data_IF_587221020969
#
_entry.id   IF_587221020969
#
_cell.length_a   1.000
_cell.length_b   1.000
_cell.length_c   1.000
_cell.angle_alpha   90.00
_cell.angle_beta   90.00
_cell.angle_gamma   90.00
#
_symmetry.space_group_name_H-M   'P 1'
#
loop_
_entity.id
_entity.type
_entity.pdbx_description
1 polymer ?
#
# COMPACT_ATOMS: atom_id res chain seq x y z
N UNK A 1 -31.63 -52.96 -42.34
CA UNK A 1 -32.04 -51.69 -42.23
C UNK A 1 -32.12 -51.39 -41.04
N UNK A 2 -31.23 -50.10 -40.52
CA UNK A 2 -30.77 -48.82 -39.71
C UNK A 2 -31.71 -49.39 -38.25
N UNK A 3 -30.57 -49.35 -37.52
CA UNK A 3 -29.94 -47.90 -36.62
C UNK A 3 -30.55 -47.23 -35.78
N UNK A 4 -30.38 -46.90 -34.40
CA UNK A 4 -30.72 -45.76 -33.62
C UNK A 4 -31.34 -46.23 -31.92
N UNK A 5 -31.16 -46.13 -31.45
CA UNK A 5 -30.23 -44.55 -30.35
C UNK A 5 -29.94 -45.20 -29.06
N UNK A 6 -28.29 -45.03 -28.66
CA UNK A 6 -28.00 -45.48 -26.72
C UNK A 6 -28.51 -43.65 -26.48
N UNK A 7 -28.79 -43.94 -25.61
CA UNK A 7 -28.95 -42.49 -24.80
C UNK A 7 -28.09 -42.74 -23.55
N UNK A 8 -26.93 -42.23 -23.79
CA UNK A 8 -25.84 -42.14 -22.51
C UNK A 8 -26.42 -41.00 -20.98
N UNK A 9 -26.28 -41.29 -19.71
CA UNK A 9 -26.22 -40.34 -19.00
C UNK A 9 -25.46 -39.91 -18.82
N UNK A 10 -25.26 -38.68 -19.44
CA UNK A 10 -23.86 -37.68 -18.47
C UNK A 10 -24.36 -37.39 -16.91
N UNK A 11 -23.49 -37.99 -16.18
CA UNK A 11 -23.32 -37.44 -14.76
C UNK A 11 -22.16 -35.81 -14.62
N UNK A 12 -22.99 -35.06 -14.80
CA UNK A 12 -22.49 -33.92 -14.45
C UNK A 12 -22.60 -33.77 -13.00
N UNK A 13 -20.26 -33.97 -12.99
CA UNK A 13 -19.92 -33.89 -11.35
C UNK A 13 -19.25 -33.03 -11.66
N UNK A 14 -19.38 -31.26 -11.01
CA UNK A 14 -18.71 -30.32 -10.29
C UNK A 14 -17.70 -30.01 -11.09
N UNK A 15 -17.75 -28.85 -11.45
CA UNK A 15 -16.77 -27.61 -11.40
C UNK A 15 -16.24 -27.46 -10.40
N UNK A 16 -14.93 -28.12 -10.03
CA UNK A 16 -14.54 -27.75 -8.82
C UNK A 16 -13.74 -26.22 -9.16
N UNK A 17 -14.47 -25.17 -8.94
CA UNK A 17 -14.00 -23.97 -8.31
C UNK A 17 -13.21 -23.72 -7.57
N UNK A 18 -12.02 -24.44 -7.83
CA UNK A 18 -10.58 -24.67 -6.82
C UNK A 18 -9.54 -23.22 -6.73
N UNK A 19 -10.11 -22.04 -5.90
CA UNK A 19 -8.92 -21.13 -5.34
C UNK A 19 -8.93 -20.08 -6.36
N UNK A 20 -9.99 -19.23 -5.81
CA UNK A 20 -10.00 -17.62 -5.84
C UNK A 20 -8.91 -17.23 -4.96
N UNK A 21 -7.30 -17.93 -4.92
CA UNK A 21 -6.66 -16.81 -4.05
C UNK A 21 -6.36 -15.99 -3.96
N UNK A 22 -7.07 -15.37 -3.15
CA UNK A 22 -7.19 -13.75 -2.23
C UNK A 22 -5.70 -13.70 -2.59
N UNK A 23 -5.31 -13.28 -3.48
CA UNK A 23 -4.16 -11.87 -3.48
C UNK A 23 -4.27 -10.97 -2.79
N UNK A 24 -4.16 -11.40 -1.38
CA UNK A 24 -3.82 -9.98 -0.33
C UNK A 24 -3.63 -8.86 -1.00
N UNK A 25 -4.22 -7.90 -0.85
CA UNK A 25 -3.97 -6.70 -1.19
C UNK A 25 -3.09 -6.00 -2.31
N UNK A 26 -3.34 -6.01 -3.60
CA UNK A 26 -1.72 -5.71 -4.36
C UNK A 26 -2.49 -4.38 -4.16
N UNK A 27 -2.11 -3.33 -4.43
CA UNK A 27 -1.87 -2.18 -4.48
C UNK A 27 -2.25 -1.55 -5.33
N UNK A 28 -3.37 -1.24 -6.39
CA UNK A 28 -3.70 -1.09 -7.70
C UNK A 28 -2.95 -0.03 -8.18
N UNK A 29 -2.11 1.02 -7.83
CA UNK A 29 -1.42 1.87 -7.73
C UNK A 29 0.10 1.64 -7.71
N UNK A 30 0.37 0.84 -7.10
CA UNK A 30 1.84 -0.08 -7.12
C UNK A 30 1.70 -0.98 -7.84
N UNK A 31 0.89 -1.85 -8.44
CA UNK A 31 0.89 -2.92 -9.25
C UNK A 31 1.55 -2.11 -11.03
N UNK A 32 1.17 -0.71 -10.74
CA UNK A 32 1.91 0.17 -11.46
C UNK A 32 3.57 0.67 -11.92
N UNK A 33 3.67 0.65 -10.57
CA UNK A 33 4.89 0.57 -9.65
C UNK A 33 5.57 -0.64 -9.19
N UNK A 34 6.61 -1.55 -10.61
CA UNK A 34 7.04 -2.42 -9.87
C UNK A 34 7.78 -2.60 -9.03
N UNK A 35 8.50 -1.23 -9.34
CA UNK A 35 9.80 -1.46 -8.36
C UNK A 35 9.35 -1.07 -6.84
N UNK A 36 8.41 0.03 -6.53
CA UNK A 36 8.37 0.06 -4.79
C UNK A 36 7.37 -1.23 -5.14
N UNK A 37 6.17 -1.36 -5.48
CA UNK A 37 5.78 -3.16 -5.47
C UNK A 37 6.31 -4.06 -4.97
N UNK A 38 7.09 -4.75 -5.94
CA UNK A 38 8.69 -5.45 -5.18
C UNK A 38 9.13 -4.95 -4.26
N UNK A 39 9.76 -3.93 -3.52
CA UNK A 39 10.59 -3.85 -2.13
C UNK A 39 9.09 -3.74 -1.37
N UNK A 40 7.98 -2.96 -1.31
CA UNK A 40 6.75 -3.95 -0.22
C UNK A 40 6.19 -5.54 -0.16
N UNK A 41 6.86 -6.00 -1.11
CA UNK A 41 6.63 -7.27 -1.70
C UNK A 41 7.58 -8.25 -0.69
N UNK A 42 8.84 -7.54 -0.77
CA UNK A 42 10.05 -8.49 -0.23
C UNK A 42 10.24 -7.88 1.36
N UNK A 43 10.04 -6.66 1.40
CA UNK A 43 10.47 -6.54 3.10
C UNK A 43 9.25 -5.94 3.99
N UNK A 44 8.54 -5.75 3.38
CA UNK A 44 7.33 -6.09 4.81
C UNK A 44 6.65 -7.22 4.46
N UNK A 45 6.19 -7.66 5.50
CA UNK A 45 5.41 -9.04 5.66
C UNK A 45 4.17 -8.39 5.42
N UNK A 46 3.08 -9.48 5.18
CA UNK A 46 1.55 -9.20 4.85
C UNK A 46 0.79 -8.63 5.90
N UNK A 47 1.01 -8.97 7.18
CA UNK A 47 0.36 -9.07 8.27
C UNK A 47 1.08 -7.61 9.35
N UNK A 48 1.95 -7.24 8.81
CA UNK A 48 2.31 -5.82 9.05
C UNK A 48 2.53 -4.39 7.85
N UNK A 49 1.55 -4.99 6.54
CA UNK A 49 1.23 -4.07 5.83
C UNK A 49 -0.22 -3.28 6.07
N UNK A 50 0.40 -2.28 6.53
CA UNK A 50 -1.14 -1.12 6.50
C UNK A 50 -0.96 -0.02 4.67
N UNK A 51 -2.42 -0.42 4.35
CA UNK A 51 -2.46 0.30 3.16
C UNK A 51 -2.75 1.57 3.01
N UNK A 52 -1.77 2.18 2.47
CA UNK A 52 -2.14 4.01 2.59
C UNK A 52 -2.83 4.57 1.33
N UNK A 53 -3.98 5.46 1.15
CA UNK A 53 -4.93 5.71 0.57
C UNK A 53 -4.63 7.21 0.09
N UNK A 54 -5.21 7.76 -1.30
CA UNK A 54 -5.09 8.90 -1.78
C UNK A 54 -6.22 9.47 -1.06
N UNK A 55 -6.75 10.80 -1.39
CA UNK A 55 -8.15 11.35 -1.42
C UNK A 55 -9.13 11.18 -2.29
N UNK A 56 -8.82 9.91 -3.30
CA UNK A 56 -9.69 9.54 -4.59
C UNK A 56 -10.15 8.01 -3.75
N UNK A 57 -9.77 7.62 -2.41
CA UNK A 57 -9.59 6.39 -2.29
C UNK A 57 -9.41 5.04 -3.35
N UNK A 58 -7.91 5.90 -3.41
CA UNK A 58 -7.42 4.66 -4.27
C UNK A 58 -5.68 4.11 -3.25
N UNK A 59 -5.51 3.08 -3.42
CA UNK A 59 -4.37 2.84 -2.45
C UNK A 59 -2.83 3.04 -3.25
N UNK A 60 -2.11 3.92 -2.72
CA UNK A 60 -1.16 4.60 -3.54
C UNK A 60 0.56 4.35 -2.53
N UNK A 61 -0.06 3.17 -1.69
CA UNK A 61 1.44 2.83 -0.85
C UNK A 61 1.14 1.97 0.17
N UNK A 62 1.78 1.80 1.28
CA UNK A 62 2.00 1.08 2.71
C UNK A 62 2.78 1.82 3.50
N UNK A 63 2.35 1.71 4.44
CA UNK A 63 3.17 1.49 6.08
C UNK A 63 3.87 0.04 6.21
N UNK A 64 4.86 0.11 6.59
CA UNK A 64 5.48 -1.06 7.59
C UNK A 64 5.36 -0.91 9.22
N UNK A 65 4.63 -1.73 9.84
CA UNK A 65 3.64 -1.32 10.91
C UNK A 65 3.62 -1.99 11.77
N UNK A 66 4.20 -2.54 13.13
CA UNK A 66 3.82 -3.76 14.02
C UNK A 66 3.29 -3.91 14.55
N UNK A 67 2.26 -4.70 14.68
CA UNK A 67 0.88 -5.35 14.94
C UNK A 67 0.76 -5.46 16.58
N UNK A 68 2.39 -5.78 17.09
CA UNK A 68 2.17 -5.55 18.39
C UNK A 68 2.77 -4.62 18.77
N UNK A 69 3.48 -3.83 19.29
CA UNK A 69 4.12 -2.76 19.50
C UNK A 69 3.05 -1.74 18.73
N UNK A 70 2.44 -1.10 17.64
CA UNK A 70 2.16 -0.42 17.51
C UNK A 70 3.05 1.08 16.29
N UNK A 71 4.04 0.03 16.20
CA UNK A 71 5.34 0.83 15.50
C UNK A 71 5.33 1.18 14.32
N UNK A 72 5.88 2.53 13.59
CA UNK A 72 5.24 2.69 12.47
C UNK A 72 7.08 2.53 11.68
N UNK A 73 7.45 1.93 10.90
CA UNK A 73 8.92 2.03 10.05
C UNK A 73 9.45 2.57 8.97
N UNK A 74 8.38 2.22 8.24
CA UNK A 74 8.81 2.86 7.13
C UNK A 74 6.95 3.12 6.07
N UNK A 75 7.55 4.44 5.09
CA UNK A 75 6.17 4.71 4.09
C UNK A 75 6.79 4.12 2.38
N UNK A 76 6.17 3.47 2.25
CA UNK A 76 6.18 3.10 0.64
C UNK A 76 5.04 3.34 -0.22
N UNK A 77 5.88 4.43 -1.47
CA UNK A 77 4.65 5.40 -1.71
C UNK A 77 4.57 5.02 -3.10
N UNK A 78 3.84 5.00 -4.20
CA UNK A 78 3.96 4.55 -5.83
C UNK A 78 3.17 5.75 -6.71
N UNK A 79 3.69 5.40 -7.79
CA UNK A 79 3.44 6.62 -8.71
C UNK A 79 4.29 7.53 -8.72
N UNK A 80 3.82 9.38 -8.72
CA UNK A 80 4.38 10.20 -9.18
C UNK A 80 6.14 10.52 -8.60
N UNK A 81 6.02 9.92 -7.07
CA UNK A 81 7.01 10.20 -6.03
C UNK A 81 7.06 9.08 -5.58
N UNK A 82 7.45 7.80 -6.55
CA UNK A 82 7.50 6.43 -6.05
C UNK A 82 9.07 6.37 -4.73
N UNK A 83 8.82 6.18 -4.31
CA UNK A 83 9.75 5.88 -2.93
C UNK A 83 9.82 5.47 -1.61
N UNK A 84 10.96 4.85 -0.75
CA UNK A 84 10.55 4.76 0.66
C UNK A 84 11.48 5.67 0.98
N UNK A 85 10.31 6.11 2.26
CA UNK A 85 10.47 7.04 3.25
C UNK A 85 10.67 6.01 5.30
N UNK A 86 11.68 6.29 5.15
CA UNK A 86 12.39 6.17 7.15
C UNK A 86 11.07 6.85 8.16
N UNK A 87 10.18 6.15 7.85
CA UNK A 87 8.80 7.14 9.01
C UNK A 87 8.96 6.17 11.02
N UNK A 88 8.75 6.98 11.59
CA UNK A 88 9.07 6.78 12.63
C UNK A 88 7.42 7.34 13.22
N UNK A 89 6.49 6.84 13.96
CA UNK A 89 5.41 7.00 14.79
C UNK A 89 4.37 5.81 15.25
N UNK A 90 3.41 5.78 15.28
CA UNK A 90 2.70 4.90 16.35
C UNK A 90 1.34 4.71 15.82
N UNK A 91 1.17 3.57 15.29
CA UNK A 91 -0.40 3.52 14.71
C UNK A 91 -1.31 3.13 14.91
N UNK A 92 -1.01 3.31 16.53
CA UNK A 92 -2.07 3.11 17.28
C UNK A 92 -2.97 4.65 17.89
N UNK A 93 -2.27 5.32 17.65
CA UNK A 93 -2.87 6.80 17.92
C UNK A 93 -2.92 7.49 16.75
N UNK A 94 -2.10 6.77 15.57
CA UNK A 94 -2.06 7.47 14.66
C UNK A 94 -1.01 8.52 14.25
N UNK A 95 0.02 8.27 15.04
CA UNK A 95 0.77 9.52 14.95
C UNK A 95 1.76 9.22 13.99
N UNK A 96 2.62 9.65 12.79
CA UNK A 96 4.04 10.11 12.79
C UNK A 96 4.89 11.35 12.83
N UNK A 97 5.82 10.86 13.63
CA UNK A 97 6.57 11.88 13.97
C UNK A 97 8.06 12.31 13.09
N UNK A 98 8.41 11.80 12.41
CA UNK A 98 9.46 11.61 11.51
C UNK A 98 8.94 11.00 9.99
N UNK A 99 8.87 11.47 9.04
CA UNK A 99 9.27 11.08 7.53
C UNK A 99 10.56 11.70 6.95
N UNK A 100 11.41 10.64 6.40
CA UNK A 100 12.65 11.46 5.95
C UNK A 100 12.69 9.88 4.84
N UNK A 101 13.93 10.46 3.97
CA UNK A 101 15.30 9.66 2.96
C UNK A 101 16.40 10.04 3.95
N UNK A 102 17.62 9.06 3.15
CA UNK A 102 18.85 10.08 3.10
C UNK A 102 18.76 11.16 2.37
N UNK A 103 18.01 11.22 1.26
CA UNK A 103 18.39 12.39 0.53
C UNK A 103 17.68 13.45 0.35
N UNK A 104 15.81 12.89 0.76
CA UNK A 104 14.94 13.88 0.98
C UNK A 104 14.35 13.94 1.86
N UNK A 105 14.05 15.12 2.49
CA UNK A 105 13.42 15.79 3.95
C UNK A 105 12.00 16.16 3.48
N UNK A 106 11.24 16.19 4.64
CA UNK A 106 9.40 16.72 4.60
C UNK A 106 8.53 17.38 5.57
N UNK A 107 8.05 18.28 4.71
CA UNK A 107 7.05 18.85 5.75
C UNK A 107 5.58 18.22 6.07
N UNK A 108 5.31 17.83 7.03
CA UNK A 108 4.27 17.40 7.29
C UNK A 108 3.30 17.61 8.83
N UNK A 109 1.91 17.00 8.57
CA UNK A 109 1.02 17.26 9.82
C UNK A 109 0.03 16.02 9.52
N UNK A 110 -0.29 15.75 11.22
CA UNK A 110 -1.17 14.37 11.61
C UNK A 110 -2.70 15.30 11.91
N UNK A 111 -3.89 14.57 11.07
CA UNK A 111 -4.62 14.85 11.76
C UNK A 111 -6.14 13.40 11.87
N UNK A 112 -6.77 13.56 12.41
CA UNK A 112 -8.03 12.29 12.15
C UNK A 112 -9.13 12.89 11.55
N UNK A 113 -9.62 12.68 10.34
CA UNK A 113 -10.99 12.84 9.66
C UNK A 113 -11.55 11.43 9.34
N UNK A 114 -12.80 11.20 9.58
CA UNK A 114 -13.90 10.18 9.45
C UNK A 114 -13.21 9.36 9.99
N UNK A 115 -12.87 9.06 11.66
CA UNK A 115 -11.69 7.80 11.95
C UNK A 115 -10.62 7.54 10.98
N UNK A 116 -10.53 8.47 10.60
CA UNK A 116 -8.86 7.85 9.85
C UNK A 116 -7.64 8.61 10.38
N UNK A 117 -6.91 8.13 10.46
CA UNK A 117 -5.49 9.15 10.34
C UNK A 117 -5.20 9.56 8.84
N UNK A 118 -4.91 11.20 8.76
CA UNK A 118 -4.49 11.50 7.99
C UNK A 118 -3.03 12.15 7.96
N UNK A 119 -1.93 11.82 7.08
CA UNK A 119 -1.13 12.30 7.41
C UNK A 119 -1.00 13.23 6.07
N UNK A 120 -1.37 14.82 6.13
CA UNK A 120 -1.07 15.90 5.48
C UNK A 120 1.01 16.09 5.11
N UNK A 121 0.81 15.76 3.48
CA UNK A 121 1.86 16.20 3.50
C UNK A 121 1.81 17.62 2.58
N UNK A 122 2.76 18.15 3.14
CA UNK A 122 3.17 19.87 2.44
C UNK A 122 3.96 19.50 1.58
N UNK A 123 5.06 18.79 1.72
CA UNK A 123 6.33 19.07 0.72
C UNK A 123 6.76 17.94 1.04
N UNK A 124 7.64 16.82 0.46
CA UNK A 124 8.88 16.13 0.33
C UNK A 124 9.93 16.83 -0.56
N UNK A 125 10.96 17.26 -0.43
CA UNK A 125 11.99 17.98 -0.89
C UNK A 125 13.34 17.26 -0.97
N UNK A 126 13.97 17.15 -1.82
CA UNK A 126 15.40 16.88 -2.13
C UNK A 126 16.47 17.84 -1.60
N UNK A 127 17.19 17.58 -0.55
CA UNK A 127 17.51 18.22 0.23
C UNK A 127 19.42 18.43 -0.53
N UNK A 128 19.91 17.93 -1.40
CA UNK A 128 21.02 18.46 -1.91
C UNK A 128 21.26 19.86 -3.16
N UNK A 129 21.84 18.97 -4.22
CA UNK A 129 21.91 20.01 -5.10
C UNK A 129 20.17 19.82 -6.48
N UNK A 130 19.29 20.94 -6.53
CA UNK A 130 18.13 20.29 -7.38
C UNK A 130 18.60 19.94 -8.79
N UNK A 131 20.04 19.94 -9.78
CA UNK A 131 20.43 19.07 -10.54
C UNK A 131 20.47 17.78 -10.66
N UNK A 132 20.39 16.74 -9.12
CA UNK A 132 20.61 15.57 -8.68
C UNK A 132 19.46 15.32 -8.25
N UNK A 133 17.90 16.12 -7.74
CA UNK A 133 16.60 15.37 -7.26
C UNK A 133 16.20 14.25 -8.89
N UNK A 134 16.20 13.10 -8.41
CA UNK A 134 15.36 12.21 -8.73
C UNK A 134 14.06 12.00 -9.36
N UNK A 135 13.26 13.21 -8.43
CA UNK A 135 11.91 13.70 -8.61
C UNK A 135 11.66 15.35 -8.11
N UNK A 136 10.42 15.97 -8.77
CA UNK A 136 10.03 17.22 -7.77
C UNK A 136 9.38 17.22 -6.91
N UNK A 137 9.60 18.28 -6.06
CA UNK A 137 8.88 18.42 -4.19
C UNK A 137 7.06 18.29 -4.95
N UNK A 138 6.95 17.54 -3.83
CA UNK A 138 5.40 16.27 -3.64
C UNK A 138 4.91 16.48 -2.17
N UNK A 139 3.75 16.76 -2.49
CA UNK A 139 3.06 17.25 -1.57
C UNK A 139 1.44 16.47 -2.06
N UNK A 140 1.04 15.57 -0.51
CA UNK A 140 -0.31 15.00 -0.88
C UNK A 140 -1.03 15.26 0.38
N UNK A 141 -2.68 14.37 0.06
CA UNK A 141 -3.03 13.72 2.02
C UNK A 141 -3.37 12.77 1.88
N UNK A 142 -2.73 12.13 2.71
CA UNK A 142 -2.85 9.98 2.53
C UNK A 142 -3.57 9.75 3.75
N UNK A 143 -4.09 8.90 3.64
CA UNK A 143 -5.32 8.13 4.49
C UNK A 143 -5.16 6.29 5.13
N UNK A 144 -4.90 6.56 6.08
CA UNK A 144 -4.67 4.79 6.57
C UNK A 144 -6.03 4.92 7.80
N UNK A 145 -6.14 3.45 7.66
CA UNK A 145 -6.76 2.88 8.82
C UNK A 145 -6.05 2.53 10.19
N UNK A 146 -6.31 3.10 11.09
CA UNK A 146 -5.75 2.96 12.43
C UNK A 146 -5.90 1.37 13.06
N UNK A 147 -5.44 0.29 13.04
CA UNK A 147 -6.09 -1.10 13.65
C UNK A 147 -6.00 -0.76 14.96
N UNK A 148 -7.51 -1.08 15.79
CA UNK A 148 -7.96 -1.02 16.69
C UNK A 148 -7.36 -2.35 17.35
N UNK A 149 -6.99 -2.07 18.77
CA UNK A 149 -6.60 -3.21 19.84
C UNK A 149 -7.86 -3.92 20.37
#
# INVERSE_FOLDING_TARGET
>A
MKTIVKTAMAFFVSLAASAAFARGNAVEACTQDSYVQGRIEEHVPVNERLAVFNSKNQVVGAFHFDPEGGEIHALYLCGANSGYYYAEGNGFDGSVVSLNNDEYDSDFDMDEEDGKAVLNIFAIYFTGDPEYADYEPFSAKLYFNIPKR
#
